data_IF_903564410323
#
_entry.id   IF_903564410323
#
_cell.length_a   1.000
_cell.length_b   1.000
_cell.length_c   1.000
_cell.angle_alpha   90.00
_cell.angle_beta   90.00
_cell.angle_gamma   90.00
#
_symmetry.space_group_name_H-M   'P 1'
#
loop_
_entity.id
_entity.type
_entity.pdbx_description
1 polymer ?
#
# COMPACT_ATOMS: atom_id res chain seq x y z
N UNK A 1 -20.91 19.55 -4.27
CA UNK A 1 -19.54 19.91 -4.09
C UNK A 1 -18.74 19.06 -2.98
N UNK A 2 -18.01 18.36 -2.88
CA UNK A 2 -16.77 17.96 -1.91
C UNK A 2 -16.08 19.05 -1.29
N UNK A 3 -16.38 19.65 -0.35
CA UNK A 3 -15.21 20.43 0.42
C UNK A 3 -13.88 20.20 -0.40
N UNK A 4 -13.54 21.43 -0.46
CA UNK A 4 -12.16 21.80 -0.88
C UNK A 4 -11.04 20.72 -0.45
N UNK A 5 -10.68 21.27 1.20
CA UNK A 5 -10.24 20.33 1.88
C UNK A 5 -10.26 18.86 1.62
N UNK A 6 -11.58 18.14 1.25
CA UNK A 6 -11.93 16.64 0.94
C UNK A 6 -10.67 16.22 -0.09
N UNK A 7 -10.70 17.05 -1.03
CA UNK A 7 -10.24 16.86 -2.26
C UNK A 7 -8.67 16.75 -2.09
N UNK A 8 -7.86 17.67 -1.58
CA UNK A 8 -6.74 18.08 -0.99
C UNK A 8 -6.37 16.64 -0.15
N UNK A 9 -6.92 16.65 0.62
CA UNK A 9 -6.50 15.04 1.76
C UNK A 9 -6.91 14.25 0.97
N UNK A 10 -7.57 14.13 -0.40
CA UNK A 10 -7.61 12.94 -0.82
C UNK A 10 -6.48 13.07 -1.65
N UNK A 11 -5.88 14.08 -2.53
CA UNK A 11 -4.55 13.94 -2.72
C UNK A 11 -3.47 12.93 -2.58
N UNK A 12 -3.62 13.82 -1.14
CA UNK A 12 -2.34 13.45 -0.83
C UNK A 12 -2.52 12.35 0.05
N UNK A 13 -3.53 11.82 0.46
CA UNK A 13 -3.48 10.26 0.77
C UNK A 13 -2.89 9.51 -0.02
N UNK A 14 -3.76 9.89 -1.18
CA UNK A 14 -3.75 8.91 -2.72
C UNK A 14 -1.93 8.52 -3.50
N UNK A 15 -1.71 9.39 -3.05
CA UNK A 15 0.06 10.09 -3.40
C UNK A 15 0.46 9.03 -2.63
N UNK A 16 0.51 9.61 -0.92
CA UNK A 16 1.24 9.06 -0.41
C UNK A 16 1.65 7.08 -0.46
N UNK A 17 0.07 6.38 -0.60
CA UNK A 17 -0.60 4.98 -1.12
C UNK A 17 0.38 4.87 -2.25
N UNK A 18 0.28 5.67 -3.60
CA UNK A 18 1.09 4.89 -4.26
C UNK A 18 2.67 4.86 -3.73
N UNK A 19 3.20 5.22 -3.58
CA UNK A 19 4.80 5.77 -2.89
C UNK A 19 5.00 4.16 -2.06
N UNK A 20 4.11 3.53 -1.08
CA UNK A 20 4.32 2.73 -1.03
C UNK A 20 4.15 1.61 -1.34
N UNK A 21 4.91 0.73 -1.48
CA UNK A 21 5.35 -0.89 -2.43
C UNK A 21 3.80 -1.47 -2.36
N UNK A 22 2.98 -1.56 -3.05
CA UNK A 22 1.94 -2.73 -3.10
C UNK A 22 0.80 -2.24 -2.51
N UNK A 23 1.21 -0.66 -2.35
CA UNK A 23 -0.41 0.04 -1.83
C UNK A 23 -1.07 0.92 -3.12
N UNK A 24 -1.84 0.38 -3.63
CA UNK A 24 -2.93 1.11 -4.72
C UNK A 24 -3.91 2.77 -4.66
N UNK A 25 -3.01 4.12 -5.21
CA UNK A 25 -3.74 4.86 -4.87
C UNK A 25 -5.04 5.13 -5.13
N UNK A 26 -5.43 4.60 -6.13
CA UNK A 26 -6.67 4.03 -6.88
C UNK A 26 -7.71 3.78 -5.73
N UNK A 27 -7.18 2.72 -5.38
CA UNK A 27 -8.15 1.75 -4.23
C UNK A 27 -8.13 2.48 -3.25
N UNK A 28 -7.28 3.20 -2.74
CA UNK A 28 -7.43 4.95 -1.53
C UNK A 28 -8.90 5.65 -1.59
N UNK A 29 -8.66 6.40 -3.18
CA UNK A 29 -9.92 6.77 -3.88
C UNK A 29 -11.33 5.88 -3.62
N UNK A 30 -11.31 4.85 -3.75
CA UNK A 30 -12.69 3.96 -3.50
C UNK A 30 -13.08 3.73 -2.07
N UNK A 31 -12.07 3.72 -1.56
CA UNK A 31 -12.52 3.47 0.25
C UNK A 31 -12.61 4.81 0.48
N UNK A 32 -12.24 6.01 -0.03
CA UNK A 32 -12.67 7.47 0.50
C UNK A 32 -14.00 7.79 -0.66
N UNK A 33 -14.51 7.01 -1.33
CA UNK A 33 -16.07 7.07 -2.33
C UNK A 33 -15.65 8.66 -3.40
N UNK A 34 -14.24 8.72 -3.36
CA UNK A 34 -13.95 9.85 -4.59
C UNK A 34 -13.40 9.31 -5.38
N UNK A 35 -13.03 8.44 -5.80
CA UNK A 35 -12.76 7.70 -7.03
C UNK A 35 -13.35 8.46 -8.66
N UNK A 36 -14.35 8.23 -8.34
CA UNK A 36 -15.93 8.54 -9.43
C UNK A 36 -15.36 10.41 -9.68
N UNK A 37 -15.56 10.91 -8.79
CA UNK A 37 -15.96 12.39 -8.72
C UNK A 37 -14.37 12.62 -9.22
N UNK A 38 -13.42 12.09 -8.95
CA UNK A 38 -12.03 13.19 -9.18
C UNK A 38 -11.97 12.35 -11.05
N UNK A 39 -11.79 10.94 -11.07
CA UNK A 39 -11.70 10.58 -12.62
C UNK A 39 -13.12 11.30 -13.33
N UNK A 40 -13.96 11.54 -13.08
CA UNK A 40 -14.98 12.41 -14.08
C UNK A 40 -14.45 13.67 -13.96
N UNK A 41 -13.63 14.85 -13.12
CA UNK A 41 -13.31 15.45 -13.13
C UNK A 41 -11.56 15.76 -14.14
N UNK A 42 -11.33 14.66 -14.39
CA UNK A 42 -10.67 14.10 -14.86
C UNK A 42 -10.83 14.70 -16.57
N UNK A 43 -11.74 13.73 -16.19
CA UNK A 43 -12.73 13.30 -17.68
C UNK A 43 -13.16 14.70 -18.30
N UNK A 44 -13.93 15.45 -17.62
CA UNK A 44 -14.22 16.55 -18.01
C UNK A 44 -13.82 17.81 -18.11
N UNK A 45 -11.93 17.64 -18.12
CA UNK A 45 -11.21 19.01 -17.78
C UNK A 45 -11.70 20.15 -16.85
N UNK A 46 -12.08 19.61 -15.91
CA UNK A 46 -12.23 20.25 -14.49
C UNK A 46 -10.55 20.89 -14.23
N UNK A 47 -10.51 21.23 -14.41
CA UNK A 47 -9.19 21.92 -13.84
C UNK A 47 -9.26 22.57 -12.69
N UNK A 48 -9.72 23.18 -12.44
CA UNK A 48 -10.23 23.33 -10.71
C UNK A 48 -10.32 22.44 -9.48
N UNK A 49 -11.09 21.22 -9.91
CA UNK A 49 -10.56 20.05 -8.65
C UNK A 49 -9.36 19.53 -8.96
N UNK A 50 -8.97 19.16 -10.68
CA UNK A 50 -7.93 18.51 -11.03
C UNK A 50 -6.36 19.30 -10.33
N UNK A 51 -6.98 20.81 -10.15
CA UNK A 51 -5.64 21.61 -9.70
C UNK A 51 -5.45 21.05 -7.90
N UNK A 52 -6.60 21.31 -7.49
CA UNK A 52 -6.86 21.05 -5.95
C UNK A 52 -6.53 20.00 -5.57
N UNK A 53 -6.59 18.91 -5.99
CA UNK A 53 -5.90 17.37 -6.20
C UNK A 53 -4.85 17.25 -6.34
N UNK A 54 -3.80 17.70 -7.19
CA UNK A 54 -2.62 17.45 -7.71
C UNK A 54 -1.74 18.58 -6.18
N UNK A 55 -2.24 19.66 -5.75
CA UNK A 55 -1.77 20.61 -4.51
C UNK A 55 -1.96 19.54 -3.56
N UNK A 56 -3.03 18.81 -3.09
CA UNK A 56 -3.17 17.83 -2.19
C UNK A 56 -1.84 16.53 -2.45
N UNK A 57 -1.31 16.21 -3.22
CA UNK A 57 -0.63 15.35 -3.76
C UNK A 57 0.75 16.01 -3.50
N UNK A 58 1.16 17.25 -4.85
CA UNK A 58 2.41 17.88 -3.88
C UNK A 58 2.76 17.80 -2.81
N UNK A 59 1.78 18.50 -1.65
CA UNK A 59 2.40 18.59 -0.36
C UNK A 59 2.10 17.28 0.39
N UNK A 60 1.36 16.02 0.07
CA UNK A 60 1.51 14.87 0.44
C UNK A 60 2.48 14.02 0.37
N UNK A 61 2.89 14.39 -1.13
CA UNK A 61 4.73 13.77 -1.28
C UNK A 61 5.48 14.55 -0.46
N UNK A 62 5.81 15.44 -0.68
CA UNK A 62 6.68 16.56 -0.13
C UNK A 62 6.73 16.35 1.73
N UNK A 63 5.38 16.38 2.27
CA UNK A 63 5.69 15.71 3.63
C UNK A 63 5.78 13.91 4.00
N UNK A 64 5.78 13.36 2.66
CA UNK A 64 5.91 11.77 3.56
C UNK A 64 7.32 11.65 2.78
N UNK A 65 7.62 12.11 1.79
CA UNK A 65 9.24 11.86 1.38
C UNK A 65 9.93 12.05 2.57
N UNK A 66 9.77 13.29 3.09
CA UNK A 66 10.88 14.05 4.48
C UNK A 66 10.41 12.90 5.72
N UNK A 67 9.44 12.51 5.89
CA UNK A 67 9.05 11.31 6.93
C UNK A 67 9.28 10.38 6.51
N UNK A 68 9.41 9.57 5.66
CA UNK A 68 9.68 8.66 5.14
C UNK A 68 11.55 8.70 4.83
N UNK A 69 11.86 9.42 4.45
CA UNK A 69 13.95 9.85 4.61
C UNK A 69 14.41 9.87 6.31
N UNK A 70 13.37 10.31 6.89
CA UNK A 70 13.95 10.50 8.46
C UNK A 70 13.82 8.85 9.34
N UNK A 71 12.32 8.48 8.38
CA UNK A 71 11.83 6.66 9.12
C UNK A 71 13.14 5.81 8.70
N UNK A 72 13.57 6.02 7.54
CA UNK A 72 14.66 5.35 6.99
C UNK A 72 16.32 5.61 7.53
N UNK A 73 16.98 7.40 7.89
CA UNK A 73 17.53 7.11 8.73
C UNK A 73 17.42 6.57 9.89
N UNK A 74 16.75 6.72 10.99
CA UNK A 74 16.63 6.02 12.24
C UNK A 74 15.91 4.56 12.42
N UNK A 75 15.23 3.87 11.75
CA UNK A 75 15.04 2.81 11.74
C UNK A 75 15.60 2.02 10.35
N UNK A 76 16.20 2.23 9.56
CA UNK A 76 16.34 2.05 7.98
C UNK A 76 16.26 0.49 7.90
N UNK A 77 16.77 -1.02 8.77
CA UNK A 77 16.67 -2.27 8.83
C UNK A 77 14.87 -2.47 9.42
N UNK A 78 14.32 -2.16 9.86
CA UNK A 78 13.09 -2.61 10.05
C UNK A 78 12.12 -1.92 8.75
N UNK A 79 12.24 -0.64 8.48
CA UNK A 79 11.68 0.29 7.35
C UNK A 79 11.71 -0.78 5.77
N UNK A 80 12.63 -1.39 5.62
CA UNK A 80 13.41 -2.09 4.43
C UNK A 80 12.74 -3.52 5.02
N UNK A 81 12.75 -4.29 5.86
CA UNK A 81 12.23 -5.67 6.40
C UNK A 81 10.78 -5.56 6.19
N UNK A 82 9.91 -4.47 6.67
CA UNK A 82 8.46 -3.93 6.00
C UNK A 82 8.05 -4.10 4.38
N UNK A 83 8.85 -3.37 3.82
CA UNK A 83 8.86 -2.51 2.31
C UNK A 83 9.03 -4.20 1.49
N UNK A 84 10.16 -5.03 2.21
CA UNK A 84 10.24 -6.58 1.29
C UNK A 84 9.38 -7.81 1.46
N UNK A 85 8.32 -7.43 2.90
CA UNK A 85 7.38 -8.00 3.49
C UNK A 85 6.08 -7.73 3.19
N UNK A 86 5.71 -6.30 2.59
CA UNK A 86 4.83 -5.79 1.85
C UNK A 86 5.10 -6.54 0.26
N UNK A 87 6.01 -6.43 -0.42
CA UNK A 87 6.46 -6.79 -1.88
C UNK A 87 5.94 -8.03 -1.69
N UNK A 88 6.46 -8.88 -0.73
CA UNK A 88 6.54 -10.60 -0.81
C UNK A 88 5.11 -11.13 -0.99
N UNK A 89 3.98 -10.25 -0.01
CA UNK A 89 2.77 -10.22 0.02
C UNK A 89 1.61 -10.10 -1.07
N UNK A 90 2.36 -9.15 -1.69
CA UNK A 90 1.64 -8.77 -3.23
C UNK A 90 2.08 -9.88 -4.10
N UNK A 91 3.40 -10.38 -3.65
CA UNK A 91 3.84 -11.72 -5.11
C UNK A 91 3.20 -12.75 -4.71
N UNK A 92 2.46 -13.29 -3.55
CA UNK A 92 1.84 -14.38 -2.80
C UNK A 92 0.33 -14.13 -3.56
N UNK A 93 0.14 -12.98 -3.74
CA UNK A 93 -1.59 -13.01 -4.32
C UNK A 93 -1.28 -13.34 -6.18
N UNK A 94 -0.38 -12.31 -6.82
CA UNK A 94 0.07 -12.52 -8.24
C UNK A 94 0.67 -14.42 -8.43
N UNK A 95 0.90 -14.81 -7.47
CA UNK A 95 1.34 -15.85 -7.85
C UNK A 95 0.52 -17.48 -7.04
N UNK A 96 0.44 -18.34 -8.14
CA UNK A 96 0.84 -18.94 -9.57
C UNK A 96 -0.06 -18.07 -10.40
N UNK A 97 0.99 -17.63 -11.59
CA UNK A 97 0.35 -16.72 -13.12
C UNK A 97 -0.55 -17.74 -13.21
N UNK A 98 -1.63 -17.06 -13.59
CA UNK A 98 -2.96 -17.79 -14.32
C UNK A 98 -1.93 -18.34 -15.45
N UNK A 99 -2.06 -19.74 -15.76
CA UNK A 99 -1.71 -20.56 -16.95
C UNK A 99 -2.76 -20.86 -17.64
N UNK A 100 -3.14 -19.94 -18.74
CA UNK A 100 -3.85 -20.41 -19.54
C UNK A 100 -5.40 -20.56 -19.57
N UNK A 101 -6.23 -20.37 -18.87
CA UNK A 101 -7.33 -20.54 -19.21
C UNK A 101 -8.00 -18.91 -18.84
N UNK A 102 -8.77 -18.65 -20.21
CA UNK A 102 -9.19 -17.45 -20.83
C UNK A 102 -11.07 -17.38 -20.13
N UNK A 103 -11.28 -18.72 -19.35
CA UNK A 103 -12.42 -18.42 -18.60
C UNK A 103 -12.47 -18.61 -16.88
N UNK A 104 -10.69 -18.41 -16.63
CA UNK A 104 -10.65 -18.17 -15.20
C UNK A 104 -10.55 -16.77 -14.91
N UNK A 105 -12.26 -16.30 -13.98
CA UNK A 105 -12.42 -14.95 -13.72
C UNK A 105 -11.37 -14.68 -12.93
N UNK A 106 -10.80 -13.32 -13.27
CA UNK A 106 -9.74 -12.68 -12.18
C UNK A 106 -10.17 -12.53 -11.36
N UNK A 107 -9.04 -12.50 -10.50
CA UNK A 107 -9.02 -12.27 -9.12
C UNK A 107 -9.66 -13.07 -8.32
N UNK A 108 -9.65 -14.61 -8.63
CA UNK A 108 -10.26 -15.32 -7.86
C UNK A 108 -10.32 -15.69 -6.16
N UNK A 109 -11.18 -15.24 -5.23
CA UNK A 109 -11.34 -15.39 -4.28
C UNK A 109 -11.33 -14.11 -3.76
N UNK A 110 -11.73 -13.00 -4.30
CA UNK A 110 -11.61 -11.67 -3.48
C UNK A 110 -13.00 -11.17 -2.92
N UNK A 111 -14.07 -11.96 -2.98
CA UNK A 111 -15.20 -11.90 -2.06
C UNK A 111 -14.52 -12.02 -0.73
N UNK A 112 -15.68 -11.49 0.06
CA UNK A 112 -15.45 -10.95 1.68
C UNK A 112 -16.11 -12.55 2.02
N UNK A 113 -16.03 -13.50 1.48
CA UNK A 113 -16.43 -14.76 1.95
C UNK A 113 -15.11 -15.45 3.63
N UNK A 114 -15.28 -15.34 4.50
CA UNK A 114 -14.67 -15.96 4.98
C UNK A 114 -13.80 -16.80 4.80
N UNK A 115 -12.45 -17.31 4.91
CA UNK A 115 -11.44 -17.96 4.45
C UNK A 115 -11.67 -19.32 4.82
N UNK A 116 -11.71 -20.19 4.54
CA UNK A 116 -11.54 -21.84 5.42
C UNK A 116 -11.11 -21.81 6.23
N UNK A 117 -10.73 -22.81 7.40
CA UNK A 117 -9.97 -22.02 8.38
C UNK A 117 -8.60 -23.02 8.05
N UNK A 118 -8.35 -23.24 7.21
CA UNK A 118 -6.97 -23.95 6.74
C UNK A 118 -6.20 -22.89 6.21
N UNK A 119 -6.53 -21.83 5.22
CA UNK A 119 -6.23 -20.67 4.75
C UNK A 119 -5.89 -19.73 5.88
N UNK A 120 -6.86 -19.88 6.68
CA UNK A 120 -6.38 -18.45 8.26
C UNK A 120 -5.29 -18.83 8.84
N UNK A 121 -5.19 -20.49 8.90
CA UNK A 121 -4.28 -21.19 9.90
C UNK A 121 -2.97 -20.80 9.27
N UNK A 122 -2.72 -21.34 7.60
CA UNK A 122 -1.83 -21.45 6.97
C UNK A 122 -1.03 -19.86 7.06
N UNK A 123 -2.16 -18.71 6.81
CA UNK A 123 -1.80 -17.33 6.93
C UNK A 123 -1.07 -16.92 8.12
N UNK A 124 -1.71 -17.02 9.23
CA UNK A 124 -1.20 -16.75 10.62
C UNK A 124 -0.08 -17.62 10.71
N UNK A 125 0.32 -18.77 10.11
CA UNK A 125 1.61 -19.38 10.57
C UNK A 125 2.62 -18.44 9.65
N UNK A 126 2.47 -18.51 8.47
CA UNK A 126 3.59 -17.33 7.78
C UNK A 126 3.55 -16.27 8.89
N UNK A 127 2.69 -15.49 8.66
CA UNK A 127 3.11 -14.26 9.35
C UNK A 127 3.58 -14.42 10.94
N UNK A 128 3.38 -15.40 11.39
CA UNK A 128 4.32 -15.61 13.03
C UNK A 128 5.67 -16.20 12.13
N UNK A 129 5.80 -16.88 11.53
CA UNK A 129 7.25 -16.91 11.04
C UNK A 129 8.10 -15.62 10.47
N UNK A 130 7.26 -14.69 9.65
CA UNK A 130 8.07 -13.71 9.06
C UNK A 130 8.65 -12.84 9.94
N UNK A 131 7.56 -13.14 10.74
CA UNK A 131 7.76 -11.66 12.64
C UNK A 131 9.06 -12.55 13.08
N UNK A 132 8.79 -13.80 13.05
CA UNK A 132 9.98 -14.50 14.13
C UNK A 132 11.25 -14.29 13.54
N UNK A 133 11.32 -14.35 11.74
CA UNK A 133 12.73 -14.30 11.39
C UNK A 133 12.64 -12.72 11.41
N UNK A 134 11.91 -11.78 11.00
CA UNK A 134 12.20 -10.76 11.11
C UNK A 134 12.63 -10.22 12.66
N UNK A 135 11.99 -10.24 13.48
CA UNK A 135 12.98 -10.51 14.84
C UNK A 135 14.28 -11.39 15.26
N UNK A 136 14.56 -11.83 14.79
CA UNK A 136 15.38 -12.86 15.02
C UNK A 136 16.98 -12.45 14.37
N UNK A 137 16.59 -12.10 12.95
CA UNK A 137 17.49 -10.90 12.16
C UNK A 137 17.49 -10.03 12.90
N UNK A 138 16.85 -9.11 13.39
CA UNK A 138 16.83 -7.92 13.96
C UNK A 138 18.14 -7.84 15.19
N UNK A 139 18.07 -9.18 16.02
CA UNK A 139 18.24 -9.27 17.50
C UNK A 139 19.92 -10.05 17.05
N UNK A 140 19.87 -10.89 15.85
CA UNK A 140 21.77 -10.93 15.98
C UNK A 140 22.21 -9.91 15.16
N UNK A 141 21.61 -9.15 14.69
CA UNK A 141 22.21 -7.62 14.00
C UNK A 141 22.92 -6.49 15.05
N UNK A 142 22.02 -7.14 15.92
CA UNK A 142 22.48 -5.76 17.43
C UNK A 142 23.29 -6.39 17.95
N UNK A 143 24.14 -7.77 18.28
CA UNK A 143 24.60 -8.55 18.91
C UNK A 143 26.00 -8.01 18.42
N UNK A 144 26.31 -7.42 16.87
CA UNK A 144 27.82 -7.49 15.89
C UNK A 144 28.18 -5.82 16.38
N UNK A 145 27.32 -4.86 16.82
CA UNK A 145 27.49 -3.76 16.50
C UNK A 145 27.76 -3.04 18.18
N UNK A 146 29.07 -3.61 18.94
CA UNK A 146 29.76 -3.19 20.22
C UNK A 146 31.12 -3.95 19.95
N UNK A 147 32.59 -3.17 19.75
CA UNK A 147 33.56 -3.26 19.77
C UNK A 147 33.61 -2.78 21.58
#
# INVERSE_FOLDING_TARGET
DPAAVVIVGAGALAVCAMILPGISGAFVLLLLGLYDPITEAVSDRDVGTVLLFGVGAVLGLGLFSRLLQRLLERWRDAVIAVLMGLMAGSLRVLWPWPVGDPDAEGFGNAALGAPPASDLAVAVVAAVVAAAVAVGLHRLGTRQASP
#
